data_IF_746743806533
#
_entry.id   IF_746743806533
#
_cell.length_a   1.000
_cell.length_b   1.000
_cell.length_c   1.000
_cell.angle_alpha   90.00
_cell.angle_beta   90.00
_cell.angle_gamma   90.00
#
_symmetry.space_group_name_H-M   'P 1'
#
loop_
_entity.id
_entity.type
_entity.pdbx_description
1 polymer ?
#
# COMPACT_ATOMS: atom_id res chain seq x y z
N UNK A 1 10.33 6.12 -13.27
CA UNK A 1 11.95 5.79 -13.06
C UNK A 1 11.99 4.70 -12.34
N UNK A 2 12.68 3.68 -12.43
CA UNK A 2 13.18 2.50 -11.61
C UNK A 2 14.50 3.01 -10.97
N UNK A 3 14.88 3.10 -9.80
CA UNK A 3 16.18 2.80 -9.19
C UNK A 3 16.48 2.01 -8.25
N UNK A 4 17.77 1.91 -7.11
CA UNK A 4 17.98 1.26 -6.35
C UNK A 4 17.27 0.81 -5.16
N UNK A 5 16.85 2.09 -5.21
CA UNK A 5 15.66 1.79 -3.41
C UNK A 5 13.79 1.81 -3.95
N UNK A 6 13.36 1.28 -3.87
CA UNK A 6 12.09 1.66 -3.77
C UNK A 6 11.26 1.19 -2.76
N UNK A 7 9.88 1.97 -2.40
CA UNK A 7 8.88 1.83 -1.48
C UNK A 7 7.97 0.67 -2.38
N UNK A 8 7.57 -0.58 -1.06
CA UNK A 8 6.44 -1.40 -1.50
C UNK A 8 5.36 -1.17 -0.43
N UNK A 9 4.13 -1.91 -0.63
CA UNK A 9 2.84 -1.91 0.82
C UNK A 9 3.78 -2.97 1.73
N UNK A 10 3.49 -2.67 2.82
CA UNK A 10 4.18 -3.52 4.33
C UNK A 10 3.61 -4.58 4.32
N UNK A 11 2.61 -4.91 3.50
CA UNK A 11 2.12 -6.59 3.90
C UNK A 11 2.48 -7.23 2.46
N UNK A 12 3.48 -6.58 1.42
CA UNK A 12 3.54 -8.02 0.24
C UNK A 12 4.91 -8.00 0.92
N UNK A 13 5.09 -7.74 2.30
CA UNK A 13 6.62 -8.81 2.63
C UNK A 13 5.92 -9.64 4.20
N UNK A 14 6.32 -10.65 3.98
CA UNK A 14 6.40 -11.73 5.46
C UNK A 14 7.84 -12.04 5.63
N UNK A 15 8.56 -11.87 7.38
CA UNK A 15 9.76 -12.43 7.65
C UNK A 15 9.54 -13.99 7.61
N UNK A 16 8.52 -14.55 8.11
CA UNK A 16 7.88 -15.96 8.32
C UNK A 16 6.66 -15.81 7.66
N UNK A 17 6.56 -16.60 6.48
CA UNK A 17 5.44 -16.32 5.45
C UNK A 17 4.49 -17.71 6.04
N UNK A 18 2.92 -17.29 6.14
CA UNK A 18 2.55 -18.34 6.05
C UNK A 18 2.06 -19.07 5.06
N UNK A 19 1.45 -20.75 5.11
CA UNK A 19 0.77 -21.24 4.23
C UNK A 19 -0.16 -20.22 2.77
N UNK A 20 0.56 -20.69 1.54
CA UNK A 20 0.02 -20.08 0.37
C UNK A 20 0.07 -18.62 0.25
N UNK A 21 0.99 -17.71 0.99
CA UNK A 21 1.48 -16.40 0.54
C UNK A 21 2.43 -16.46 -0.56
N UNK A 22 2.16 -15.63 -1.60
CA UNK A 22 2.89 -15.56 -2.56
C UNK A 22 3.46 -14.18 -2.95
N UNK A 23 3.71 -13.69 -2.38
CA UNK A 23 4.41 -12.47 -1.86
C UNK A 23 6.20 -12.53 -1.42
N UNK A 24 6.70 -11.29 -0.88
CA UNK A 24 8.09 -11.35 -0.97
C UNK A 24 8.13 -11.96 0.58
N UNK A 25 9.26 -12.80 0.73
CA UNK A 25 10.09 -13.12 1.79
C UNK A 25 11.20 -14.08 1.66
N UNK A 26 12.24 -14.05 2.68
CA UNK A 26 13.68 -14.38 2.12
C UNK A 26 13.13 -15.93 1.42
N UNK A 27 14.31 -16.34 0.66
CA UNK A 27 14.13 -17.65 -0.37
C UNK A 27 12.58 -18.15 -0.80
N UNK A 28 11.84 -16.60 -1.06
CA UNK A 28 10.48 -17.02 -1.63
C UNK A 28 10.36 -17.26 -2.99
N UNK A 29 9.29 -17.13 -3.81
CA UNK A 29 9.10 -17.32 -5.14
C UNK A 29 9.31 -15.48 -5.45
N UNK A 30 10.03 -15.77 -6.92
CA UNK A 30 9.87 -14.41 -7.59
C UNK A 30 8.46 -13.69 -8.08
N UNK A 31 8.33 -12.88 -7.50
CA UNK A 31 7.19 -11.76 -8.05
C UNK A 31 7.57 -10.23 -8.88
N UNK A 32 6.59 -10.04 -9.20
CA UNK A 32 6.49 -8.83 -10.47
C UNK A 32 6.18 -8.06 -9.57
N UNK A 33 7.28 -6.92 -9.84
CA UNK A 33 7.02 -5.31 -9.49
C UNK A 33 5.52 -4.93 -10.76
N UNK A 34 5.06 -4.28 -10.77
CA UNK A 34 4.31 -3.94 -11.24
C UNK A 34 4.22 -3.32 -12.68
N UNK A 35 4.57 -3.27 -14.12
CA UNK A 35 4.81 -2.59 -15.29
C UNK A 35 6.74 -2.89 -15.06
N UNK A 36 7.70 -3.34 -14.67
CA UNK A 36 8.80 -3.24 -14.07
C UNK A 36 9.36 -4.23 -14.06
N UNK A 37 9.85 -5.09 -13.62
CA UNK A 37 10.75 -6.00 -13.39
C UNK A 37 10.59 -7.38 -12.49
N UNK A 38 10.65 -8.26 -12.82
CA UNK A 38 10.64 -9.56 -11.66
C UNK A 38 12.04 -9.51 -10.56
N UNK A 39 11.36 -9.56 -9.23
CA UNK A 39 12.35 -9.54 -8.62
C UNK A 39 12.49 -10.68 -7.16
N UNK A 40 13.60 -11.04 -6.86
CA UNK A 40 13.50 -12.05 -5.65
C UNK A 40 13.80 -11.70 -4.30
N UNK A 41 13.24 -11.76 -3.39
CA UNK A 41 14.05 -11.49 -2.34
C UNK A 41 15.51 -12.40 -1.61
N UNK A 42 16.14 -12.09 -1.05
CA UNK A 42 17.51 -12.23 -1.07
C UNK A 42 17.49 -12.13 0.54
N UNK A 43 17.00 -11.51 1.00
CA UNK A 43 17.01 -11.02 2.80
C UNK A 43 16.34 -9.98 3.08
N UNK A 44 16.41 -9.38 4.45
CA UNK A 44 16.14 -7.97 4.94
C UNK A 44 16.74 -7.54 6.35
N UNK A 45 16.31 -6.52 6.49
CA UNK A 45 17.09 -5.88 7.55
C UNK A 45 15.74 -5.48 8.94
N UNK A 46 16.79 -5.36 10.17
CA UNK A 46 15.47 -4.96 11.40
C UNK A 46 16.34 -3.74 11.96
N UNK A 47 15.46 -3.55 12.80
CA UNK A 47 16.23 -2.58 14.04
C UNK A 47 16.26 -3.23 15.19
N UNK A 48 16.90 -2.25 15.97
CA UNK A 48 17.33 -2.97 17.25
C UNK A 48 15.63 -3.72 17.96
N UNK A 49 14.51 -2.93 17.72
CA UNK A 49 13.19 -3.61 18.16
C UNK A 49 13.22 -4.85 17.65
N UNK A 50 13.39 -5.09 16.49
CA UNK A 50 12.99 -6.52 15.44
C UNK A 50 12.01 -5.85 14.51
N UNK A 51 11.98 -4.65 14.24
CA UNK A 51 10.85 -3.70 12.81
C UNK A 51 11.79 -4.14 11.73
N UNK A 52 11.50 -4.70 10.54
CA UNK A 52 11.74 -4.65 9.46
C UNK A 52 12.36 -3.33 9.29
N UNK A 53 12.86 -2.96 8.70
CA UNK A 53 13.26 -1.30 7.68
C UNK A 53 14.05 -1.73 6.83
N UNK A 54 14.47 -2.94 5.84
CA UNK A 54 14.75 -2.91 4.68
C UNK A 54 14.43 -4.39 4.08
N UNK A 55 14.53 -4.38 2.78
CA UNK A 55 13.73 -5.89 2.24
C UNK A 55 15.40 -6.07 1.01
N UNK A 56 15.93 -6.87 1.17
CA UNK A 56 17.04 -7.04 0.28
C UNK A 56 16.43 -8.07 -1.04
N UNK A 57 16.46 -7.55 -2.21
CA UNK A 57 16.05 -8.07 -3.36
C UNK A 57 17.34 -8.21 -4.56
N UNK A 58 17.15 -9.63 -5.53
CA UNK A 58 17.66 -9.21 -7.00
C UNK A 58 16.70 -9.05 -8.14
N UNK A 59 17.27 -7.95 -8.90
CA UNK A 59 15.94 -8.06 -10.37
C UNK A 59 16.87 -8.80 -11.37
N UNK A 60 15.61 -9.00 -12.47
CA UNK A 60 15.62 -9.91 -13.74
C UNK A 60 16.13 -8.58 -14.55
N UNK A 61 17.18 -7.95 -14.95
CA UNK A 61 17.64 -7.19 -15.96
C UNK A 61 16.50 -7.47 -16.96
N UNK A 62 16.53 -8.98 -17.54
CA UNK A 62 16.11 -9.31 -18.81
C UNK A 62 14.22 -9.46 -18.53
N UNK A 63 13.25 -9.19 -17.65
CA UNK A 63 12.25 -9.61 -17.03
C UNK A 63 11.50 -7.86 -17.68
N UNK A 64 12.11 -7.23 -17.93
CA UNK A 64 11.46 -5.72 -18.24
C UNK A 64 10.00 -5.73 -18.77
N UNK A 65 9.14 -5.49 -17.88
CA UNK A 65 7.44 -5.15 -18.05
C UNK A 65 6.82 -6.36 -17.58
N UNK A 66 7.83 -7.06 -16.62
CA UNK A 66 7.25 -8.04 -15.67
C UNK A 66 7.26 -9.60 -16.13
N UNK A 67 7.84 -9.71 -17.32
CA UNK A 67 8.04 -11.15 -17.98
C UNK A 67 9.47 -11.52 -17.96
N UNK A 68 9.75 -12.44 -17.81
CA UNK A 68 11.16 -13.23 -17.76
C UNK A 68 11.60 -13.38 -19.58
N UNK A 69 12.47 -13.47 -19.61
CA UNK A 69 12.78 -13.32 -21.85
C UNK A 69 12.91 -14.70 -21.65
N UNK A 70 13.76 -15.66 -20.46
CA UNK A 70 13.66 -17.36 -20.82
C UNK A 70 11.78 -17.70 -20.67
N UNK A 71 10.99 -17.00 -20.56
CA UNK A 71 9.78 -17.74 -20.70
C UNK A 71 9.61 -18.73 -19.10
N UNK A 72 9.98 -18.89 -18.16
CA UNK A 72 9.78 -18.64 -16.78
C UNK A 72 8.83 -18.93 -16.75
N UNK A 73 7.85 -19.16 -15.88
CA UNK A 73 6.46 -18.91 -15.14
C UNK A 73 6.87 -18.13 -13.89
N UNK A 74 6.89 -16.89 -13.68
CA UNK A 74 6.92 -16.55 -11.99
C UNK A 74 5.59 -16.51 -11.44
N UNK A 75 5.86 -17.16 -10.26
CA UNK A 75 4.88 -18.16 -9.53
C UNK A 75 4.23 -17.00 -8.25
N UNK A 76 5.01 -15.89 -7.77
CA UNK A 76 4.39 -14.88 -6.96
C UNK A 76 3.62 -14.13 -7.28
N UNK A 77 3.03 -13.09 -6.63
CA UNK A 77 2.79 -12.09 -6.78
C UNK A 77 2.90 -10.98 -7.80
N UNK A 78 1.95 -10.11 -8.21
CA UNK A 78 2.20 -8.54 -8.74
C UNK A 78 2.24 -7.83 -7.45
N UNK A 79 2.82 -7.15 -7.30
CA UNK A 79 2.95 -5.75 -6.37
C UNK A 79 3.19 -4.77 -7.02
N UNK A 80 2.44 -3.56 -6.25
CA UNK A 80 2.78 -2.21 -6.51
C UNK A 80 4.00 -1.97 -5.81
N UNK A 81 4.59 -0.73 -6.78
CA UNK A 81 5.79 -0.25 -6.44
C UNK A 81 6.06 1.34 -6.29
N UNK A 82 6.53 2.36 -5.77
CA UNK A 82 6.99 3.38 -6.10
C UNK A 82 8.66 3.91 -6.07
N UNK A 83 9.07 4.56 -6.94
CA UNK A 83 10.67 4.88 -6.46
C UNK A 83 10.64 5.69 -5.68
N UNK A 84 11.74 5.28 -4.86
CA UNK A 84 11.91 6.28 -3.60
C UNK A 84 12.49 7.77 -3.92
N UNK A 85 13.45 7.57 -5.06
CA UNK A 85 14.22 8.47 -5.38
C UNK A 85 12.93 9.89 -6.28
N UNK A 86 11.97 9.34 -6.21
CA UNK A 86 10.88 10.23 -7.40
C UNK A 86 9.63 10.46 -6.32
N UNK A 87 9.52 9.24 -5.46
CA UNK A 87 8.38 9.30 -4.92
C UNK A 87 7.59 10.57 -4.28
N UNK A 88 6.12 10.86 -3.22
CA UNK A 88 6.04 11.75 -3.18
C UNK A 88 5.26 11.80 -1.74
N UNK A 89 5.93 12.40 -0.79
CA UNK A 89 4.96 12.13 0.46
C UNK A 89 3.63 12.63 0.52
N UNK A 90 2.63 11.77 0.98
CA UNK A 90 1.21 12.17 1.18
C UNK A 90 1.29 11.75 2.98
N UNK A 91 -0.44 12.29 3.31
CA UNK A 91 -0.78 12.15 4.24
C UNK A 91 -2.87 11.38 3.59
N UNK A 92 -2.51 10.00 4.10
CA UNK A 92 -3.56 9.12 3.66
C UNK A 92 -4.73 8.56 4.99
N UNK A 93 -5.97 9.16 4.60
CA UNK A 93 -7.27 8.69 5.50
C UNK A 93 -7.93 7.59 5.08
N UNK A 94 -7.64 6.98 6.11
CA UNK A 94 -8.88 5.63 5.65
C UNK A 94 -9.97 5.24 6.59
N UNK A 95 -11.17 5.70 6.80
CA UNK A 95 -12.02 5.90 6.72
C UNK A 95 -12.60 4.28 7.35
N UNK A 96 -13.53 4.28 8.29
CA UNK A 96 -14.56 3.42 8.62
C UNK A 96 -15.60 3.90 9.39
N UNK A 97 -16.72 2.41 9.76
CA UNK A 97 -18.01 2.64 10.10
C UNK A 97 -17.83 3.90 11.70
N UNK A 98 -18.60 4.73 11.37
CA UNK A 98 -18.57 6.31 13.10
C UNK A 98 -18.96 5.40 14.10
N UNK A 99 -19.67 4.57 13.79
CA UNK A 99 -20.74 3.86 14.90
C UNK A 99 -20.44 2.20 14.55
N UNK A 100 -20.96 1.64 15.82
CA UNK A 100 -20.56 0.41 16.01
C UNK A 100 -21.52 -0.18 16.09
N UNK A 101 -23.02 0.28 15.84
CA UNK A 101 -24.42 0.04 15.78
C UNK A 101 -24.86 0.86 14.68
N UNK A 102 -26.12 -0.07 14.01
CA UNK A 102 -26.68 0.57 12.80
C UNK A 102 -27.52 1.70 12.91
N UNK A 103 -28.29 1.65 14.18
CA UNK A 103 -29.19 2.47 14.95
C UNK A 103 -28.66 3.03 16.61
N UNK A 104 -27.50 3.82 16.52
CA UNK A 104 -27.03 4.25 18.00
C UNK A 104 -27.34 5.16 18.54
N UNK A 105 -28.93 5.49 17.77
CA UNK A 105 -29.85 6.85 18.90
C UNK A 105 -30.83 5.98 19.23
N UNK A 106 -31.27 4.71 18.64
CA UNK A 106 -32.44 4.13 18.77
C UNK A 106 -32.62 3.64 20.66
N UNK A 107 -34.01 4.16 20.86
CA UNK A 107 -34.55 4.00 22.40
C UNK A 107 -33.78 5.14 23.45
N UNK A 108 -33.07 4.04 24.41
CA UNK A 108 -32.11 4.96 25.46
C UNK A 108 -30.53 5.46 25.25
N UNK A 109 -30.42 4.73 24.09
CA UNK A 109 -28.76 4.49 23.93
C UNK A 109 -28.36 5.92 23.45
N UNK A 110 -27.21 6.29 24.60
CA UNK A 110 -26.58 7.05 23.99
C UNK A 110 -25.40 6.57 22.94
N UNK A 111 -25.80 7.59 21.86
CA UNK A 111 -24.99 7.51 20.52
C UNK A 111 -23.21 7.85 20.82
N UNK A 112 -22.83 8.56 21.73
CA UNK A 112 -21.19 8.14 22.14
C UNK A 112 -21.07 7.49 22.72
N UNK A 113 -21.24 6.35 23.20
CA UNK A 113 -21.28 4.91 23.69
C UNK A 113 -21.30 3.75 22.72
N UNK A 114 -21.58 4.18 21.33
CA UNK A 114 -21.41 3.40 20.30
C UNK A 114 -20.53 3.53 18.80
N UNK A 115 -19.70 4.96 19.81
CA UNK A 115 -19.02 5.24 18.23
C UNK A 115 -17.33 4.18 18.59
N UNK A 116 -16.62 4.34 17.30
CA UNK A 116 -15.92 3.35 16.34
C UNK A 116 -14.44 3.80 16.95
N UNK A 117 -13.66 3.10 17.81
CA UNK A 117 -12.15 3.97 18.06
C UNK A 117 -11.42 3.96 17.18
N UNK A 118 -11.89 3.20 16.06
CA UNK A 118 -10.52 3.55 15.40
C UNK A 118 -11.45 3.97 14.09
N UNK A 119 -12.21 4.74 13.88
CA UNK A 119 -13.48 4.94 12.86
C UNK A 119 -12.34 6.02 11.66
N UNK A 120 -11.21 6.51 12.26
CA UNK A 120 -9.94 7.43 11.14
C UNK A 120 -9.05 6.32 11.58
N UNK A 121 -7.88 6.26 10.67
CA UNK A 121 -6.76 5.68 10.65
C UNK A 121 -6.14 6.88 9.39
N UNK A 122 -4.73 7.47 10.05
CA UNK A 122 -4.05 8.55 9.37
C UNK A 122 -2.67 7.97 9.11
N UNK A 123 -2.47 7.96 8.28
CA UNK A 123 -1.33 7.34 7.47
C UNK A 123 -0.34 8.88 7.08
N UNK A 124 0.89 9.29 7.89
CA UNK A 124 1.23 10.50 7.93
C UNK A 124 2.46 10.53 6.90
N UNK A 125 3.14 9.48 6.37
CA UNK A 125 4.26 9.47 5.47
C UNK A 125 3.62 8.44 4.49
N UNK A 126 2.67 8.22 3.87
CA UNK A 126 2.53 7.56 3.16
C UNK A 126 3.06 7.99 1.77
N UNK A 127 3.62 6.91 1.10
CA UNK A 127 5.03 7.72 -0.82
C UNK A 127 3.73 7.05 -1.93
N UNK A 128 3.74 8.33 -2.81
CA UNK A 128 2.47 7.51 -3.35
C UNK A 128 3.38 8.25 -4.76
N UNK A 129 3.37 7.78 -6.24
CA UNK A 129 3.80 7.90 -7.34
C UNK A 129 3.78 9.33 -7.71
N UNK A 130 5.41 9.87 -8.09
CA UNK A 130 5.57 11.37 -8.49
C UNK A 130 4.48 11.97 -9.02
N UNK A 131 3.53 11.08 -10.63
CA UNK A 131 2.55 11.80 -10.91
C UNK A 131 1.82 12.40 -10.23
N UNK A 132 1.22 11.80 -8.97
CA UNK A 132 0.75 13.06 -7.99
C UNK A 132 0.84 14.17 -7.72
N UNK A 133 1.91 14.41 -7.77
CA UNK A 133 2.68 15.95 -6.82
C UNK A 133 2.25 17.02 -7.48
N UNK A 134 0.98 17.17 -8.54
CA UNK A 134 0.18 18.00 -8.90
C UNK A 134 -0.78 17.67 -8.66
N UNK A 135 -1.52 16.84 -8.12
CA UNK A 135 -3.09 16.52 -7.65
C UNK A 135 -3.59 17.64 -6.88
N UNK A 136 -4.94 18.21 -7.68
CA UNK A 136 -5.70 19.23 -6.88
C UNK A 136 -7.17 18.36 -6.61
N UNK A 137 -7.40 18.77 -5.65
CA UNK A 137 -9.04 18.73 -4.98
C UNK A 137 -10.06 19.21 -6.14
N UNK A 138 -11.02 18.20 -6.46
CA UNK A 138 -11.47 16.77 -6.49
C UNK A 138 -10.90 15.76 -6.63
N UNK A 139 -9.83 15.99 -7.51
CA UNK A 139 -9.63 14.62 -8.10
C UNK A 139 -9.46 13.66 -7.07
N UNK A 140 -9.83 12.48 -8.43
CA UNK A 140 -10.31 11.33 -7.49
C UNK A 140 -9.22 10.18 -8.35
N UNK A 141 -8.76 9.11 -7.54
CA UNK A 141 -7.41 8.20 -7.76
C UNK A 141 -7.83 6.66 -7.01
N UNK A 142 -7.54 6.19 -7.96
CA UNK A 142 -7.29 4.26 -7.78
C UNK A 142 -5.73 4.06 -7.30
N UNK A 143 -5.70 3.87 -5.67
CA UNK A 143 -4.44 3.22 -5.48
C UNK A 143 -4.77 1.52 -5.46
N UNK A 144 -4.13 0.89 -6.39
CA UNK A 144 -3.98 -0.43 -6.87
C UNK A 144 -4.17 -1.59 -5.75
N UNK A 145 -4.66 -2.18 -5.22
CA UNK A 145 -5.01 -2.97 -4.48
C UNK A 145 -5.73 -2.35 -2.88
N UNK A 146 -6.13 -1.00 -3.00
CA UNK A 146 -5.94 -0.42 -1.49
C UNK A 146 -7.36 0.08 -1.70
N UNK A 147 -7.90 1.23 -2.78
CA UNK A 147 -9.42 1.51 -2.99
C UNK A 147 -9.38 2.41 -3.91
N UNK A 148 -9.89 3.13 -3.74
CA UNK A 148 -10.58 4.89 -4.32
C UNK A 148 -10.13 5.88 -3.41
N UNK A 149 -9.42 6.66 -3.95
CA UNK A 149 -9.37 8.02 -3.13
C UNK A 149 -9.08 9.67 -3.78
N UNK A 150 -9.76 10.35 -3.00
CA UNK A 150 -10.13 11.54 -3.63
C UNK A 150 -9.19 12.67 -2.46
N UNK A 151 -8.18 13.73 -3.74
CA UNK A 151 -7.59 15.07 -2.70
C UNK A 151 -8.46 15.40 -1.27
N UNK A 152 -8.35 15.90 -1.02
CA UNK A 152 -8.87 16.52 0.45
C UNK A 152 -8.80 17.96 0.00
N UNK A 153 -10.18 18.33 -0.14
CA UNK A 153 -10.52 19.91 -0.70
C UNK A 153 -10.18 20.94 0.75
N UNK A 154 -9.73 20.65 1.85
CA UNK A 154 -9.41 21.52 2.91
C UNK A 154 -8.08 21.73 3.53
N UNK A 155 -7.39 20.31 3.66
CA UNK A 155 -6.37 20.00 4.15
C UNK A 155 -5.15 19.68 3.26
N UNK A 156 -5.80 19.63 1.79
CA UNK A 156 -4.40 19.25 0.82
C UNK A 156 -3.91 20.61 0.40
N UNK A 157 -2.56 20.96 0.36
CA UNK A 157 -1.80 22.13 -0.46
C UNK A 157 -0.64 21.65 -1.35
N UNK A 158 0.01 22.53 -1.63
CA UNK A 158 1.64 21.97 -2.47
C UNK A 158 2.29 22.11 -1.67
N UNK A 159 3.13 20.70 -1.95
CA UNK A 159 3.82 20.12 -0.76
C UNK A 159 2.93 19.03 0.06
N UNK A 160 1.87 19.38 0.63
CA UNK A 160 0.79 18.60 1.15
C UNK A 160 0.39 17.84 1.14
N UNK A 161 0.29 16.63 0.47
CA UNK A 161 -0.76 16.34 0.05
C UNK A 161 -1.87 14.98 0.51
N UNK A 162 -2.81 15.22 0.94
CA UNK A 162 -3.80 14.34 1.75
C UNK A 162 -4.92 14.11 0.81
N UNK A 163 -4.91 12.64 1.31
CA UNK A 163 -6.13 11.74 0.19
C UNK A 163 -6.75 11.16 1.27
N UNK A 164 -8.41 11.11 0.72
CA UNK A 164 -9.35 10.51 1.69
C UNK A 164 -9.77 9.33 0.95
N UNK A 165 -9.97 7.94 1.61
CA UNK A 165 -10.22 6.86 1.23
C UNK A 165 -11.94 7.34 1.37
N UNK A 166 -12.31 6.57 -0.41
CA UNK A 166 -13.42 7.15 -0.43
C UNK A 166 -14.59 5.59 -0.47
N UNK A 167 -13.48 5.10 -0.87
CA UNK A 167 -14.38 3.29 -1.64
C UNK A 167 -13.27 2.29 -1.37
N UNK A 168 -12.91 1.44 -0.29
CA UNK A 168 -12.74 0.27 0.02
C UNK A 168 -12.52 -0.67 -1.30
N UNK A 169 -11.57 -1.48 -1.76
CA UNK A 169 -11.80 -2.36 -2.67
C UNK A 169 -12.64 -4.25 -1.77
N UNK A 170 -13.72 -4.25 -2.22
CA UNK A 170 -14.24 -5.43 -1.58
C UNK A 170 -13.16 -6.64 -1.58
N UNK A 171 -12.75 -6.88 -0.07
CA UNK A 171 -11.87 -7.97 0.11
C UNK A 171 -12.68 -9.07 0.18
N UNK A 172 -12.69 -10.27 -1.17
CA UNK A 172 -13.35 -11.12 -1.12
C UNK A 172 -13.00 -12.01 0.40
N UNK A 173 -14.07 -12.16 1.41
CA UNK A 173 -13.71 -12.99 2.38
C UNK A 173 -13.27 -14.30 1.89
N UNK A 174 -12.62 -14.75 2.14
CA UNK A 174 -11.77 -15.80 2.01
C UNK A 174 -12.35 -17.21 3.32
#
# INVERSE_FOLDING_TARGET
TFSRELYIEAEDFLSAPVPKYKRLYPDGPECRLKGAYVIKCTGYETDAAGNVTAILAEYDPDSRGGDPADGRKVKGATIHWVDAATAVDAEVRLYDNLFTDAEPDAGDKNFLDCLTPSSLEVLPHAKVEAGLAGAEAPASFQFLRQGYFCVDNKDSAPGHLVFNRSVSLDRKST
#
